data_IF_964433388927
#
_entry.id   IF_964433388927
#
_cell.length_a   1.000
_cell.length_b   1.000
_cell.length_c   1.000
_cell.angle_alpha   90.00
_cell.angle_beta   90.00
_cell.angle_gamma   90.00
#
_symmetry.space_group_name_H-M   'P 1'
#
loop_
_entity.id
_entity.type
_entity.pdbx_description
1 polymer ?
#
# COMPACT_ATOMS: atom_id res chain seq x y z
N UNK A 1 27.44 -40.21 56.00
CA UNK A 1 26.32 -39.82 56.87
C UNK A 1 25.54 -38.51 55.87
N UNK A 2 24.59 -38.54 55.60
CA UNK A 2 23.69 -37.73 55.31
C UNK A 2 24.25 -37.42 54.50
N UNK A 3 23.30 -36.92 52.93
CA UNK A 3 22.13 -36.86 52.84
C UNK A 3 21.71 -36.51 51.23
N UNK A 4 20.87 -37.43 50.76
CA UNK A 4 19.72 -37.48 49.13
C UNK A 4 18.94 -36.38 49.34
N UNK A 5 19.05 -35.15 48.64
CA UNK A 5 17.66 -34.69 48.65
C UNK A 5 17.34 -34.34 47.50
N UNK A 6 15.78 -34.67 47.23
CA UNK A 6 15.40 -35.02 46.13
C UNK A 6 13.78 -33.68 46.10
N UNK A 7 13.09 -33.15 45.23
CA UNK A 7 11.45 -32.85 45.29
C UNK A 7 11.80 -31.24 45.56
N UNK A 8 11.73 -30.50 43.84
CA UNK A 8 9.95 -29.97 43.82
C UNK A 8 10.10 -29.25 42.50
N UNK A 9 9.60 -29.87 41.61
CA UNK A 9 8.27 -29.68 40.60
C UNK A 9 7.82 -28.60 40.72
N UNK A 10 8.17 -27.30 40.65
CA UNK A 10 6.77 -25.83 39.79
C UNK A 10 5.93 -26.41 38.83
N UNK A 11 4.57 -27.06 38.87
CA UNK A 11 3.87 -26.42 37.74
C UNK A 11 3.51 -25.15 37.70
N UNK A 12 3.72 -24.32 36.71
CA UNK A 12 3.67 -22.85 36.32
C UNK A 12 1.89 -22.99 35.31
N UNK A 13 0.88 -22.87 35.90
CA UNK A 13 0.09 -21.68 35.09
C UNK A 13 -0.30 -21.89 33.78
N UNK A 14 -1.70 -22.00 33.46
CA UNK A 14 -2.35 -22.30 31.94
C UNK A 14 -2.29 -21.20 31.46
N UNK A 15 -1.59 -20.87 30.36
CA UNK A 15 -1.24 -19.26 29.50
C UNK A 15 -2.93 -19.57 28.99
N UNK A 16 -4.13 -19.13 29.07
CA UNK A 16 -5.03 -18.53 28.66
C UNK A 16 -4.89 -17.41 27.97
N UNK A 17 -4.47 -17.21 26.80
CA UNK A 17 -4.22 -15.83 25.93
C UNK A 17 -4.85 -16.06 24.92
N UNK A 18 -6.58 -15.81 24.22
CA UNK A 18 -7.19 -15.80 23.38
C UNK A 18 -6.45 -14.10 22.77
N UNK A 19 -6.18 -14.78 21.82
CA UNK A 19 -5.63 -13.48 20.93
C UNK A 19 -6.76 -13.42 19.99
N UNK A 20 -7.42 -12.53 20.04
CA UNK A 20 -8.38 -11.39 18.85
C UNK A 20 -8.12 -12.25 17.68
N UNK A 21 -9.34 -12.46 17.07
CA UNK A 21 -10.02 -12.51 15.81
C UNK A 21 -9.26 -11.33 15.04
N UNK A 22 -8.93 -11.91 13.69
CA UNK A 22 -8.82 -11.20 11.93
C UNK A 22 -9.39 -10.19 12.37
N UNK A 23 -8.55 -8.79 11.56
CA UNK A 23 -9.02 -8.09 10.91
C UNK A 23 -10.22 -6.81 11.09
N UNK A 24 -10.29 -5.78 12.07
CA UNK A 24 -10.68 -4.60 11.92
C UNK A 24 -9.88 -4.06 10.74
N UNK A 25 -10.19 -4.29 9.50
CA UNK A 25 -9.82 -2.85 8.67
C UNK A 25 -10.19 -1.79 9.24
N UNK A 26 -9.43 -0.95 9.88
CA UNK A 26 -9.55 0.08 10.37
C UNK A 26 -10.19 0.81 8.63
N UNK A 27 -11.28 1.46 8.85
CA UNK A 27 -12.09 2.17 8.07
C UNK A 27 -11.15 3.40 7.60
N UNK A 28 -10.14 3.82 7.54
CA UNK A 28 -9.18 5.01 7.38
C UNK A 28 -9.99 5.68 6.04
N UNK A 29 -10.80 6.53 6.76
CA UNK A 29 -10.93 7.63 5.93
C UNK A 29 -10.27 8.40 5.13
N UNK A 30 -10.14 8.16 3.66
CA UNK A 30 -8.89 8.47 2.67
C UNK A 30 -8.81 10.31 2.94
N UNK A 31 -7.67 10.31 2.81
CA UNK A 31 -7.57 12.05 3.16
C UNK A 31 -8.00 12.91 1.92
N UNK A 32 -8.34 12.59 1.05
CA UNK A 32 -9.33 13.01 -0.57
C UNK A 32 -10.21 12.73 -0.52
N UNK A 33 -10.98 12.35 0.39
CA UNK A 33 -12.41 11.84 0.50
C UNK A 33 -13.39 13.18 0.27
N UNK A 34 -13.72 13.17 -1.30
CA UNK A 34 -14.51 14.47 -1.49
C UNK A 34 -13.72 15.42 -2.59
N UNK A 35 -12.81 14.73 -2.81
CA UNK A 35 -12.09 15.80 -3.70
C UNK A 35 -12.43 16.12 -5.24
N UNK A 36 -12.99 17.45 -5.10
CA UNK A 36 -13.52 17.77 -6.90
C UNK A 36 -12.13 18.45 -7.84
N UNK A 37 -12.05 17.73 -8.62
CA UNK A 37 -10.98 18.55 -9.75
C UNK A 37 -11.37 20.05 -10.05
N UNK A 38 -10.67 20.84 -9.75
CA UNK A 38 -10.57 22.30 -10.76
C UNK A 38 -9.85 22.52 -11.70
N UNK A 39 -8.25 22.14 -11.79
CA UNK A 39 -7.70 22.26 -12.74
C UNK A 39 -6.52 21.57 -12.85
N UNK A 40 -6.05 21.18 -14.05
CA UNK A 40 -4.38 20.43 -14.13
C UNK A 40 -3.55 21.68 -14.42
N UNK A 41 -2.62 21.76 -12.84
CA UNK A 41 -1.72 23.00 -12.60
C UNK A 41 0.00 22.76 -13.58
N UNK A 42 0.11 21.76 -13.85
CA UNK A 42 1.07 21.33 -14.49
C UNK A 42 1.04 19.20 -14.56
N UNK A 43 1.31 19.44 -16.13
CA UNK A 43 1.71 17.69 -16.63
C UNK A 43 2.98 17.10 -17.45
N UNK A 44 3.50 16.30 -16.94
CA UNK A 44 4.65 16.23 -17.80
C UNK A 44 4.54 14.26 -18.00
N UNK A 45 4.06 14.29 -19.65
CA UNK A 45 4.11 13.29 -20.02
C UNK A 45 5.70 12.50 -20.23
N UNK A 46 6.52 12.99 -20.24
CA UNK A 46 8.63 12.74 -19.81
C UNK A 46 8.76 12.31 -18.78
N UNK A 47 8.28 12.79 -17.47
CA UNK A 47 8.33 12.82 -16.47
C UNK A 47 7.46 11.58 -15.38
N UNK A 48 5.87 11.69 -15.96
CA UNK A 48 5.45 10.83 -15.67
C UNK A 48 4.44 11.37 -14.41
N UNK A 49 4.27 12.76 -14.31
CA UNK A 49 3.91 13.89 -13.37
C UNK A 49 3.21 14.58 -13.68
N UNK A 50 1.98 14.46 -12.80
CA UNK A 50 0.50 15.46 -12.78
C UNK A 50 0.34 16.26 -11.58
N UNK A 51 0.01 17.57 -11.63
CA UNK A 51 -0.16 18.45 -10.24
C UNK A 51 -1.31 19.02 -10.72
N UNK A 52 -2.34 18.44 -9.78
CA UNK A 52 -3.78 18.54 -9.97
C UNK A 52 -4.26 20.11 -8.89
N UNK A 53 -5.02 20.79 -9.48
CA UNK A 53 -5.69 21.35 -7.72
C UNK A 53 -7.10 20.97 -8.11
N UNK A 54 -7.89 21.06 -6.85
CA UNK A 54 -9.07 20.79 -6.52
C UNK A 54 -9.59 21.30 -5.25
N UNK A 55 -10.56 20.93 -5.16
CA UNK A 55 -11.68 21.12 -3.75
C UNK A 55 -11.15 20.33 -2.80
N UNK A 56 -11.49 19.80 -1.48
CA UNK A 56 -11.55 19.19 -0.52
C UNK A 56 -12.29 19.60 0.37
N UNK A 57 -13.59 18.61 0.60
CA UNK A 57 -15.13 18.99 1.35
C UNK A 57 -14.63 18.12 2.89
N UNK A 58 -14.12 18.81 3.45
CA UNK A 58 -14.19 18.31 5.27
C UNK A 58 -15.38 18.25 6.47
N UNK A 59 -16.52 18.04 5.72
CA UNK A 59 -17.60 17.34 6.24
C UNK A 59 -18.39 18.79 6.60
N UNK A 60 -18.09 19.93 6.67
CA UNK A 60 -18.39 20.97 6.82
C UNK A 60 -18.72 22.22 5.76
N UNK A 61 -19.18 23.01 5.48
CA UNK A 61 -19.43 23.47 4.12
C UNK A 61 -18.27 25.15 3.76
N UNK A 62 -16.88 24.38 3.72
CA UNK A 62 -15.69 24.82 3.64
C UNK A 62 -15.09 23.81 3.21
N UNK A 63 -15.21 23.90 1.83
CA UNK A 63 -14.31 23.08 0.76
C UNK A 63 -12.98 23.98 0.51
N UNK A 64 -12.53 23.93 1.15
CA UNK A 64 -10.63 23.94 0.62
C UNK A 64 -10.22 23.60 -0.45
N UNK A 65 -8.78 24.90 -1.01
CA UNK A 65 -8.19 24.19 -2.21
C UNK A 65 -6.77 23.23 -1.76
N UNK A 66 -7.11 22.55 -2.68
CA UNK A 66 -5.55 21.48 -2.42
C UNK A 66 -4.65 21.22 -3.73
N UNK A 67 -3.93 20.72 -3.22
CA UNK A 67 -3.14 20.78 -4.79
C UNK A 67 -2.66 18.73 -4.38
N UNK A 68 -3.22 18.01 -5.60
CA UNK A 68 -2.45 16.53 -5.46
C UNK A 68 -1.53 16.25 -6.41
N UNK A 69 -0.30 16.10 -6.35
CA UNK A 69 1.16 15.31 -6.65
C UNK A 69 1.08 14.12 -7.30
N UNK A 70 0.78 13.54 -8.50
CA UNK A 70 1.02 12.04 -8.47
C UNK A 70 2.07 12.03 -9.49
N UNK A 71 2.97 10.56 -8.80
CA UNK A 71 4.21 10.83 -9.98
C UNK A 71 4.38 9.03 -10.18
N UNK A 72 5.03 8.65 -11.05
CA UNK A 72 5.14 7.19 -11.61
C UNK A 72 6.45 6.84 -10.72
N UNK A 73 6.47 6.24 -9.51
CA UNK A 73 7.76 5.23 -9.16
C UNK A 73 9.22 5.15 -10.47
N UNK A 74 10.19 4.76 -10.38
CA UNK A 74 10.57 4.69 -10.95
C UNK A 74 10.85 2.89 -11.11
N UNK A 75 11.20 1.75 -11.75
CA UNK A 75 11.05 0.64 -11.49
C UNK A 75 12.21 0.21 -10.84
N UNK A 76 12.09 -0.93 -10.19
CA UNK A 76 13.00 -2.39 -9.47
C UNK A 76 13.53 -3.27 -9.93
N UNK A 77 14.53 -3.14 -9.95
CA UNK A 77 15.07 -4.32 -11.09
C UNK A 77 14.42 -5.87 -10.74
N UNK A 78 14.39 -6.27 -9.38
CA UNK A 78 14.21 -7.75 -8.81
C UNK A 78 12.82 -8.10 -8.87
N UNK A 79 11.74 -6.21 -8.86
CA UNK A 79 10.17 -6.58 -8.99
C UNK A 79 10.04 -7.00 -10.86
N UNK A 80 10.80 -6.25 -11.72
CA UNK A 80 10.36 -6.45 -12.91
C UNK A 80 11.00 -7.82 -13.15
N UNK A 81 12.08 -8.08 -13.18
CA UNK A 81 12.28 -9.87 -13.27
C UNK A 81 11.57 -10.74 -12.64
N UNK A 82 10.59 -10.04 -12.06
CA UNK A 82 9.71 -11.37 -11.03
C UNK A 82 8.57 -11.33 -11.56
N UNK A 83 8.23 -10.14 -12.41
CA UNK A 83 6.93 -9.94 -12.50
C UNK A 83 6.93 -10.75 -14.09
N UNK A 84 8.41 -10.63 -14.94
CA UNK A 84 8.59 -11.45 -16.43
C UNK A 84 8.44 -13.06 -16.26
N UNK A 85 9.07 -13.04 -14.88
CA UNK A 85 8.92 -15.30 -15.11
C UNK A 85 7.36 -15.43 -14.83
N UNK A 86 6.54 -14.92 -13.82
CA UNK A 86 5.74 -15.05 -13.63
C UNK A 86 4.03 -14.84 -14.64
N UNK A 87 4.47 -14.89 -15.73
CA UNK A 87 3.55 -15.23 -17.01
C UNK A 87 2.12 -13.99 -16.68
N UNK A 88 3.18 -12.56 -16.81
CA UNK A 88 2.42 -10.99 -16.31
C UNK A 88 1.10 -11.06 -18.34
N UNK A 89 0.13 -10.46 -17.78
CA UNK A 89 -1.12 -9.89 -18.36
C UNK A 89 -0.71 -9.10 -19.09
N UNK A 90 -0.64 -9.59 -20.61
CA UNK A 90 0.00 -8.57 -21.85
C UNK A 90 -0.80 -8.66 -22.50
N UNK A 91 -1.50 -7.48 -23.15
CA UNK A 91 -1.97 -7.18 -24.63
C UNK A 91 -1.17 -6.78 -25.94
N UNK A 92 -0.73 -7.70 -26.58
CA UNK A 92 0.02 -6.66 -27.98
C UNK A 92 -0.70 -6.21 -28.28
N UNK A 93 0.33 -4.64 -28.72
CA UNK A 93 -0.12 -3.47 -29.14
C UNK A 93 0.47 -3.38 -30.79
N UNK A 94 1.46 -3.92 -31.19
CA UNK A 94 2.78 -3.51 -31.91
C UNK A 94 3.16 -4.81 -32.44
N UNK A 95 3.86 -5.22 -33.61
CA UNK A 95 4.52 -6.55 -33.92
C UNK A 95 5.58 -6.11 -35.24
N UNK A 96 6.81 -6.03 -35.25
CA UNK A 96 7.44 -5.86 -36.37
C UNK A 96 8.69 -6.60 -36.09
N UNK A 97 8.76 -7.74 -36.89
CA UNK A 97 10.12 -9.14 -36.68
C UNK A 97 10.21 -9.15 -35.24
N UNK A 98 11.31 -9.16 -34.85
CA UNK A 98 11.61 -9.32 -32.99
C UNK A 98 11.42 -8.06 -32.54
N UNK A 99 10.83 -6.68 -32.91
CA UNK A 99 10.07 -5.59 -31.96
C UNK A 99 8.39 -6.58 -31.69
N UNK A 100 8.40 -5.98 -30.09
CA UNK A 100 6.88 -6.37 -29.57
C UNK A 100 6.82 -4.96 -28.99
N UNK A 101 5.31 -4.36 -28.87
CA UNK A 101 5.52 -3.45 -27.90
C UNK A 101 4.06 -3.66 -27.05
#
# INVERSE_FOLDING_TARGET
MAHTGEKRKRENEEENNGNVSTNAEANVQHPLSGFELKAVLRESARDKTIFLHGKVSSGSENCNDAVIILEKTPFQMDTVSSLLKNDPELKLQLKNDIYGV
#
